data_IF_170007693987
#
_entry.id   IF_170007693987
#
_cell.length_a   1.000
_cell.length_b   1.000
_cell.length_c   1.000
_cell.angle_alpha   90.00
_cell.angle_beta   90.00
_cell.angle_gamma   90.00
#
_symmetry.space_group_name_H-M   'P 1'
#
loop_
_entity.id
_entity.type
_entity.pdbx_description
1 polymer ?
#
# COMPACT_ATOMS: atom_id res chain seq x y z
N UNK A 1 4.99 -32.23 8.44
CA UNK A 1 4.70 -32.73 6.62
C UNK A 1 6.07 -31.60 5.96
N UNK A 2 6.44 -32.53 5.05
CA UNK A 2 7.38 -32.09 4.42
C UNK A 2 6.69 -30.91 3.14
N UNK A 3 7.40 -29.79 2.74
CA UNK A 3 6.22 -28.88 2.21
C UNK A 3 6.58 -29.42 0.54
N UNK A 4 6.97 -30.74 -0.17
CA UNK A 4 6.78 -30.94 -1.46
C UNK A 4 6.05 -32.22 -1.65
N UNK A 5 4.84 -32.46 -2.26
CA UNK A 5 4.27 -33.61 -2.31
C UNK A 5 4.94 -34.84 -2.67
N UNK A 6 6.01 -35.03 -3.30
CA UNK A 6 6.81 -36.50 -3.74
C UNK A 6 7.64 -36.65 -2.33
N UNK A 7 7.57 -35.43 -1.52
CA UNK A 7 8.74 -36.22 -0.01
C UNK A 7 7.16 -36.59 0.77
N UNK A 8 5.91 -35.93 1.24
CA UNK A 8 5.14 -36.64 1.43
C UNK A 8 4.49 -38.12 1.01
N UNK A 9 4.82 -38.22 0.07
CA UNK A 9 4.43 -39.43 -1.08
C UNK A 9 5.25 -40.64 -0.24
N UNK A 10 6.53 -40.35 -0.03
CA UNK A 10 7.65 -41.27 0.47
C UNK A 10 7.56 -41.81 1.48
N UNK A 11 7.24 -40.97 2.40
CA UNK A 11 7.14 -41.13 4.60
C UNK A 11 5.23 -40.85 4.86
N UNK A 12 4.55 -41.32 4.62
CA UNK A 12 3.10 -40.84 4.55
C UNK A 12 2.51 -41.45 5.95
N UNK A 13 2.38 -40.57 6.89
CA UNK A 13 1.70 -41.24 8.29
C UNK A 13 0.49 -42.06 8.11
N UNK A 14 0.22 -43.15 8.63
CA UNK A 14 -1.21 -44.13 8.44
C UNK A 14 -2.62 -43.45 8.69
N UNK A 15 -2.49 -42.33 8.93
CA UNK A 15 -4.33 -41.58 9.29
C UNK A 15 -4.54 -41.08 8.05
N UNK A 16 -3.25 -41.04 6.71
CA UNK A 16 -3.48 -40.26 5.79
C UNK A 16 -3.68 -40.79 4.08
N UNK A 17 -4.41 -40.89 3.28
CA UNK A 17 -4.30 -41.03 2.44
C UNK A 17 -4.44 -40.10 1.32
N UNK A 18 -3.56 -40.54 -0.22
CA UNK A 18 -2.70 -39.68 -1.46
C UNK A 18 -3.81 -39.62 -2.39
N UNK A 19 -4.51 -38.71 -3.17
CA UNK A 19 -4.85 -38.55 -4.36
C UNK A 19 -4.25 -38.10 -5.64
N UNK A 20 -3.98 -38.65 -6.46
CA UNK A 20 -3.05 -38.24 -7.65
C UNK A 20 -3.80 -37.33 -8.28
N UNK A 21 -4.99 -36.64 -8.24
CA UNK A 21 -5.51 -35.92 -8.67
C UNK A 21 -5.12 -34.41 -8.14
N UNK A 22 -4.58 -33.72 -9.44
CA UNK A 22 -3.64 -32.31 -8.84
C UNK A 22 -5.22 -31.35 -9.19
N UNK A 23 -4.99 -30.86 -8.30
CA UNK A 23 -5.86 -29.58 -8.04
C UNK A 23 -5.83 -28.06 -8.77
N UNK A 24 -6.99 -27.43 -9.34
CA UNK A 24 -6.30 -25.89 -9.73
C UNK A 24 -5.87 -25.11 -8.04
N UNK A 25 -4.55 -24.34 -8.58
CA UNK A 25 -4.58 -23.42 -7.47
C UNK A 25 -5.38 -22.23 -7.62
N UNK A 26 -5.91 -21.81 -6.37
CA UNK A 26 -6.22 -20.29 -6.33
C UNK A 26 -5.61 -20.00 -4.99
N UNK A 27 -5.26 -18.50 -5.36
CA UNK A 27 -5.11 -17.69 -3.97
C UNK A 27 -6.24 -16.95 -3.72
N UNK A 28 -6.37 -17.01 -2.02
CA UNK A 28 -7.31 -16.68 -1.62
C UNK A 28 -6.45 -15.47 -0.75
N UNK A 29 -6.77 -13.95 -0.88
CA UNK A 29 -6.92 -12.59 -0.18
C UNK A 29 -7.83 -12.36 0.86
N UNK A 30 -7.33 -12.51 1.72
CA UNK A 30 -7.94 -12.50 3.22
C UNK A 30 -7.73 -11.17 3.82
N UNK A 31 -8.40 -10.23 4.51
CA UNK A 31 -7.51 -8.92 5.45
C UNK A 31 -7.57 -9.57 6.82
N UNK A 32 -6.96 -9.80 7.52
CA UNK A 32 -6.02 -10.06 9.00
C UNK A 32 -5.53 -9.50 9.71
N UNK A 33 -6.14 -9.01 10.42
CA UNK A 33 -5.10 -7.85 11.12
C UNK A 33 -4.92 -6.60 10.67
N UNK A 34 -6.25 -5.95 9.79
CA UNK A 34 -5.70 -4.69 9.06
C UNK A 34 -4.74 -5.05 7.90
N UNK A 35 -4.31 -5.96 7.30
CA UNK A 35 -3.27 -6.38 6.56
C UNK A 35 -4.05 -7.11 5.71
N UNK A 36 -3.76 -7.32 4.30
CA UNK A 36 -3.87 -7.88 3.30
C UNK A 36 -2.83 -9.61 3.06
N UNK A 37 -3.07 -10.85 3.32
CA UNK A 37 -2.62 -11.60 3.36
C UNK A 37 -2.75 -12.24 2.33
N UNK A 38 -2.45 -13.28 1.58
CA UNK A 38 -2.65 -14.16 0.57
C UNK A 38 -2.39 -15.65 0.47
N UNK A 39 -3.22 -16.30 0.46
CA UNK A 39 -2.95 -17.68 1.00
C UNK A 39 -3.12 -18.87 0.12
N UNK A 40 -2.54 -19.77 -0.13
CA UNK A 40 -2.55 -20.28 -1.54
C UNK A 40 -3.70 -21.82 -1.32
N UNK A 41 -4.11 -22.30 -2.18
CA UNK A 41 -5.15 -23.13 -1.82
C UNK A 41 -5.22 -24.21 -3.02
N UNK A 42 -6.20 -25.03 -2.88
CA UNK A 42 -6.45 -25.74 -3.85
C UNK A 42 -8.49 -25.75 -4.63
N UNK A 43 -8.72 -25.76 -5.52
CA UNK A 43 -10.26 -25.75 -5.95
C UNK A 43 -10.42 -27.32 -5.88
N UNK A 44 -11.46 -27.88 -5.44
CA UNK A 44 -12.02 -29.13 -5.77
C UNK A 44 -13.29 -28.55 -6.36
N UNK A 45 -13.88 -29.03 -7.60
CA UNK A 45 -15.37 -28.93 -7.58
C UNK A 45 -15.74 -30.67 -7.68
N UNK A 46 -17.19 -30.62 -6.73
CA UNK A 46 -17.73 -32.15 -6.45
C UNK A 46 -19.38 -31.87 -6.13
N UNK A 47 -20.19 -32.24 -7.70
CA UNK A 47 -21.85 -32.00 -7.69
C UNK A 47 -22.11 -31.01 -7.87
N UNK A 48 -21.44 -30.02 -8.73
CA UNK A 48 -21.80 -28.63 -8.64
C UNK A 48 -21.48 -27.70 -7.32
N UNK A 49 -20.39 -28.40 -6.74
CA UNK A 49 -20.49 -27.50 -5.28
C UNK A 49 -18.76 -26.94 -5.59
N UNK A 50 -18.00 -25.80 -5.57
CA UNK A 50 -16.43 -25.22 -4.94
C UNK A 50 -16.14 -25.50 -3.92
N UNK A 51 -15.20 -26.33 -3.80
CA UNK A 51 -14.64 -26.28 -2.19
C UNK A 51 -13.17 -26.12 -2.53
N UNK A 52 -12.64 -24.82 -1.68
CA UNK A 52 -11.53 -24.17 -1.30
C UNK A 52 -10.62 -24.62 -0.25
N UNK A 53 -9.70 -25.13 -0.49
CA UNK A 53 -8.73 -26.44 0.68
C UNK A 53 -7.36 -25.38 0.71
N UNK A 54 -7.21 -24.60 1.80
CA UNK A 54 -6.27 -24.07 2.13
C UNK A 54 -4.78 -24.78 2.37
N UNK A 55 -3.91 -24.73 1.32
CA UNK A 55 -2.41 -25.25 1.36
C UNK A 55 -1.87 -24.99 3.19
N UNK A 56 -1.29 -25.33 3.81
CA UNK A 56 -0.67 -26.06 4.85
C UNK A 56 -0.08 -24.17 5.29
N UNK A 57 0.59 -23.79 3.86
CA UNK A 57 1.59 -22.45 3.84
C UNK A 57 1.62 -22.12 2.63
N UNK A 58 2.03 -21.68 2.15
CA UNK A 58 2.60 -20.50 0.63
C UNK A 58 3.53 -21.75 -0.17
N UNK A 59 4.44 -21.92 0.52
CA UNK A 59 5.49 -23.32 0.09
C UNK A 59 5.33 -24.38 -0.17
N UNK A 60 3.93 -24.67 -0.11
CA UNK A 60 3.27 -26.19 -0.07
C UNK A 60 2.61 -26.28 -1.35
N UNK A 61 3.04 -27.28 -1.95
CA UNK A 61 2.94 -27.97 -3.59
C UNK A 61 1.41 -29.13 -2.82
N UNK A 62 0.80 -29.03 -2.14
CA UNK A 62 -0.08 -29.46 -1.74
C UNK A 62 -0.97 -29.13 -0.86
N UNK A 63 -2.41 -29.39 -0.65
CA UNK A 63 -3.57 -29.01 0.40
C UNK A 63 -3.47 -30.48 1.12
N UNK A 64 -4.50 -30.62 2.30
CA UNK A 64 -5.26 -31.50 3.21
C UNK A 64 -7.06 -31.54 3.11
N UNK A 65 -7.03 -32.28 2.44
CA UNK A 65 -8.83 -32.22 2.37
C UNK A 65 -9.44 -33.49 2.82
N UNK A 66 -9.63 -33.35 4.89
CA UNK A 66 -10.00 -33.98 5.66
C UNK A 66 -8.64 -34.93 6.06
N UNK A 67 -8.23 -36.23 5.37
CA UNK A 67 -7.69 -37.25 5.40
C UNK A 67 -6.64 -37.45 4.24
N UNK A 68 -7.37 -36.50 3.30
CA UNK A 68 -6.55 -36.87 1.84
C UNK A 68 -5.72 -35.84 1.51
N UNK A 69 -4.42 -36.33 1.06
CA UNK A 69 -3.66 -35.07 0.70
C UNK A 69 -3.61 -35.05 -1.20
N UNK A 70 -3.72 -34.12 -1.55
CA UNK A 70 -4.03 -33.61 -3.07
C UNK A 70 -3.03 -32.61 -3.35
N UNK A 71 -2.23 -32.98 -4.56
CA UNK A 71 -1.46 -32.44 -5.39
C UNK A 71 -1.62 -30.65 -5.86
N UNK A 72 -1.11 -29.64 -5.73
CA UNK A 72 -0.90 -28.83 -6.28
C UNK A 72 0.29 -28.92 -7.62
N UNK A 73 0.19 -27.71 -8.52
CA UNK A 73 0.77 -27.88 -9.70
C UNK A 73 2.79 -27.87 -8.54
N UNK A 74 3.78 -28.14 -9.30
CA UNK A 74 4.98 -28.09 -8.76
C UNK A 74 5.20 -26.43 -8.58
N UNK A 75 5.45 -26.09 -9.43
CA UNK A 75 5.74 -24.47 -9.76
C UNK A 75 5.21 -23.60 -8.80
N UNK A 76 3.41 -23.50 -8.61
CA UNK A 76 2.52 -22.38 -8.32
C UNK A 76 3.50 -22.04 -7.06
N UNK A 77 3.95 -22.96 -5.83
CA UNK A 77 4.46 -21.81 -4.96
C UNK A 77 5.73 -20.94 -5.21
N UNK A 78 6.48 -21.26 -6.08
CA UNK A 78 7.57 -20.33 -6.44
C UNK A 78 6.69 -19.39 -7.31
N UNK A 79 5.97 -19.59 -7.81
CA UNK A 79 5.18 -18.48 -8.73
C UNK A 79 4.55 -17.33 -8.34
N UNK A 80 4.10 -18.22 -6.87
CA UNK A 80 3.36 -17.01 -5.95
C UNK A 80 4.31 -15.90 -5.03
N UNK A 81 5.68 -17.02 -4.76
CA UNK A 81 6.18 -15.94 -4.01
C UNK A 81 7.31 -15.11 -5.12
N UNK A 82 7.40 -15.37 -6.93
CA UNK A 82 8.00 -14.03 -7.87
C UNK A 82 6.62 -13.21 -7.51
N UNK A 83 5.44 -13.29 -7.72
CA UNK A 83 4.53 -12.00 -8.15
C UNK A 83 4.11 -11.90 -6.49
N UNK A 84 3.96 -12.16 -5.70
CA UNK A 84 3.60 -11.44 -4.37
C UNK A 84 4.73 -11.27 -3.26
N UNK A 85 5.21 -11.67 -3.55
CA UNK A 85 6.62 -11.94 -2.98
C UNK A 85 6.38 -13.12 -1.32
N UNK A 86 7.85 -13.27 -1.01
CA UNK A 86 8.22 -14.48 0.12
C UNK A 86 7.25 -13.95 0.97
N UNK A 87 7.25 -13.16 1.66
CA UNK A 87 6.31 -13.06 3.33
C UNK A 87 4.72 -12.78 2.70
N UNK A 88 4.32 -12.80 1.74
CA UNK A 88 2.68 -12.81 1.50
C UNK A 88 1.33 -13.20 2.00
N UNK A 89 2.06 -14.57 2.96
CA UNK A 89 1.43 -14.73 4.01
C UNK A 89 1.16 -14.14 5.06
N UNK A 90 2.15 -12.90 5.19
CA UNK A 90 2.34 -12.11 6.24
C UNK A 90 1.47 -10.89 5.86
N UNK A 91 1.76 -10.74 4.46
CA UNK A 91 1.31 -9.13 4.12
C UNK A 91 1.23 -8.88 2.65
N UNK A 92 0.62 -8.44 2.22
CA UNK A 92 0.90 -8.44 0.76
C UNK A 92 0.44 -6.68 0.40
N UNK A 93 1.14 -5.97 -0.41
CA UNK A 93 0.70 -4.77 -0.82
C UNK A 93 -0.49 -4.66 -1.83
N UNK A 94 -1.35 -3.62 -1.79
CA UNK A 94 -2.38 -3.89 -2.34
C UNK A 94 -2.33 -3.57 -3.81
N UNK A 95 -1.15 -2.55 -4.08
CA UNK A 95 -0.66 -1.92 -5.67
C UNK A 95 -0.08 -3.57 -6.20
N UNK A 96 0.41 -4.67 -5.68
CA UNK A 96 1.07 -5.54 -6.24
C UNK A 96 -0.05 -6.61 -6.47
N UNK A 97 -1.12 -6.92 -5.57
CA UNK A 97 -2.48 -7.49 -5.88
C UNK A 97 -3.29 -6.83 -6.80
N UNK A 98 -2.70 -5.41 -6.79
CA UNK A 98 -3.76 -5.24 -8.22
C UNK A 98 -3.09 -5.10 -9.33
N UNK A 99 -1.79 -5.35 -9.43
CA UNK A 99 -1.17 -5.48 -10.64
C UNK A 99 -1.64 -7.21 -11.26
N UNK A 100 -1.06 -8.08 -10.41
CA UNK A 100 -2.20 -9.20 -10.46
C UNK A 100 -3.24 -9.45 -11.08
N UNK A 101 -3.88 -8.80 -10.45
CA UNK A 101 -5.61 -8.99 -10.90
C UNK A 101 -5.99 -8.26 -12.55
N UNK A 102 -5.08 -7.29 -12.68
CA UNK A 102 -5.07 -6.50 -14.29
C UNK A 102 -4.36 -7.28 -15.14
N UNK A 103 -3.58 -8.31 -14.60
CA UNK A 103 -2.34 -9.27 -15.50
C UNK A 103 -3.14 -10.25 -16.03
N UNK A 104 -3.97 -10.73 -15.13
CA UNK A 104 -5.30 -12.32 -15.61
C UNK A 104 -3.85 -13.43 -16.07
N UNK A 105 -3.43 -14.04 -15.11
CA UNK A 105 -2.52 -15.32 -15.08
C UNK A 105 -3.52 -16.07 -15.14
N UNK A 106 -3.57 -17.10 -16.68
CA UNK A 106 -4.42 -18.03 -16.46
C UNK A 106 -3.80 -19.37 -15.76
N UNK A 107 -2.75 -19.14 -14.80
CA UNK A 107 -2.13 -20.03 -14.35
C UNK A 107 -2.83 -19.98 -12.59
N UNK A 108 -2.89 -18.97 -12.48
CA UNK A 108 -3.35 -18.92 -10.96
C UNK A 108 -4.81 -17.94 -10.72
N UNK A 109 -5.53 -18.31 -10.35
CA UNK A 109 -6.42 -17.75 -10.21
C UNK A 109 -6.49 -16.83 -8.31
N UNK A 110 -6.86 -15.30 -8.76
CA UNK A 110 -7.05 -14.55 -7.56
C UNK A 110 -8.44 -14.29 -7.01
N UNK A 111 -8.65 -15.10 -6.12
CA UNK A 111 -10.15 -14.52 -5.14
C UNK A 111 -9.82 -14.11 -4.16
N UNK A 112 -10.83 -12.60 -3.56
CA UNK A 112 -10.83 -11.30 -3.06
C UNK A 112 -11.93 -12.88 -2.10
N UNK A 113 -11.47 -12.06 -0.70
CA UNK A 113 -12.76 -12.58 0.47
C UNK A 113 -14.25 -11.48 0.33
N UNK A 114 -15.35 -11.94 0.87
CA UNK A 114 -16.09 -10.58 0.82
C UNK A 114 -15.39 -10.02 2.02
N UNK A 115 -15.00 -9.72 3.00
CA UNK A 115 -14.24 -9.32 4.07
C UNK A 115 -13.36 -7.73 2.74
N UNK A 116 -13.00 -8.35 2.13
CA UNK A 116 -11.60 -7.70 1.41
C UNK A 116 -12.84 -6.69 0.38
N UNK A 117 -13.66 -7.25 -0.43
CA UNK A 117 -14.51 -6.60 -0.98
C UNK A 117 -15.48 -5.51 -0.18
N UNK A 118 -16.04 -5.97 0.55
CA UNK A 118 -16.71 -4.96 1.68
C UNK A 118 -16.04 -3.55 1.69
N UNK A 119 -14.62 -4.05 2.10
CA UNK A 119 -13.48 -2.44 2.97
C UNK A 119 -13.59 -1.48 1.16
N UNK A 120 -14.43 -1.96 0.58
CA UNK A 120 -14.71 -0.85 -0.91
C UNK A 120 -15.45 -0.19 -0.31
N UNK A 121 -16.46 -0.82 0.06
CA UNK A 121 -17.71 0.15 0.45
C UNK A 121 -17.99 0.41 1.93
N UNK A 122 -17.16 -0.25 3.12
CA UNK A 122 -17.80 0.08 3.94
C UNK A 122 -16.61 1.45 4.66
N UNK A 123 -16.12 2.14 4.44
CA UNK A 123 -15.76 3.44 4.47
C UNK A 123 -16.81 4.61 4.17
N UNK A 124 -17.97 4.36 3.84
CA UNK A 124 -19.37 5.53 4.54
C UNK A 124 -19.36 5.10 5.52
N UNK A 125 -19.58 4.22 6.47
CA UNK A 125 -20.51 4.50 7.92
C UNK A 125 -19.64 4.73 8.74
N UNK A 126 -18.21 5.07 9.11
CA UNK A 126 -17.98 5.46 10.13
C UNK A 126 -18.37 6.92 11.00
N UNK A 127 -19.06 7.03 12.11
CA UNK A 127 -19.84 7.48 13.17
C UNK A 127 -19.28 9.35 13.09
N UNK A 128 -20.18 10.23 13.23
CA UNK A 128 -20.00 11.50 13.46
C UNK A 128 -19.52 11.68 14.50
N UNK A 129 -18.07 11.26 15.39
CA UNK A 129 -17.58 11.83 16.24
C UNK A 129 -16.38 12.18 16.17
N UNK A 130 -16.22 14.17 16.95
CA UNK A 130 -15.23 14.87 16.86
C UNK A 130 -14.01 13.56 16.97
N UNK A 131 -12.79 13.48 15.73
CA UNK A 131 -11.47 13.24 15.95
C UNK A 131 -10.88 14.15 16.85
N UNK A 132 -10.69 13.66 18.31
CA UNK A 132 -9.47 14.73 18.38
C UNK A 132 -7.52 14.05 18.46
N UNK A 133 -7.25 15.25 17.75
CA UNK A 133 -5.59 14.54 17.24
C UNK A 133 -4.74 15.15 18.35
N UNK A 134 -3.96 14.64 18.94
CA UNK A 134 -3.30 14.72 20.06
C UNK A 134 -2.56 15.73 19.41
N UNK A 135 -1.93 17.06 19.97
CA UNK A 135 -0.61 17.58 19.17
C UNK A 135 -1.27 18.67 18.04
N UNK A 136 -2.48 18.39 17.68
CA UNK A 136 -3.62 19.08 16.69
C UNK A 136 -3.79 20.68 17.02
N UNK A 137 -3.40 22.03 17.11
CA UNK A 137 -3.93 23.04 16.70
C UNK A 137 -4.75 23.24 16.13
N UNK A 138 -6.01 22.52 15.70
CA UNK A 138 -6.86 22.90 15.09
C UNK A 138 -8.25 21.97 15.44
N UNK A 139 -8.96 22.69 14.83
CA UNK A 139 -10.57 21.92 14.90
C UNK A 139 -10.86 21.16 13.54
N UNK A 140 -10.87 20.22 13.11
CA UNK A 140 -11.47 19.46 11.79
C UNK A 140 -12.88 19.59 11.89
N UNK A 141 -13.42 20.25 10.68
CA UNK A 141 -14.70 20.12 10.29
C UNK A 141 -15.32 18.45 10.18
N UNK A 142 -16.29 18.37 10.62
CA UNK A 142 -16.89 16.53 10.53
C UNK A 142 -16.25 15.86 9.19
N UNK A 143 -16.74 16.61 8.15
CA UNK A 143 -16.63 15.95 6.91
C UNK A 143 -14.59 15.77 6.51
N UNK A 144 -13.89 16.92 7.04
CA UNK A 144 -12.43 16.92 7.28
C UNK A 144 -12.01 15.15 7.94
N UNK A 145 -12.45 15.14 9.72
CA UNK A 145 -12.31 14.54 10.41
C UNK A 145 -12.46 12.85 9.59
N UNK A 146 -13.71 13.02 8.99
CA UNK A 146 -14.22 11.98 8.64
C UNK A 146 -13.24 11.34 7.49
N UNK A 147 -12.89 12.29 6.68
CA UNK A 147 -11.68 12.32 5.20
C UNK A 147 -10.46 11.62 5.90
N UNK A 148 -9.10 12.32 7.23
CA UNK A 148 -8.40 12.28 7.40
C UNK A 148 -8.61 10.33 8.33
N UNK A 149 -9.47 10.12 8.80
CA UNK A 149 -9.72 8.74 9.35
C UNK A 149 -10.01 7.92 8.01
N UNK A 150 -10.63 7.80 6.82
CA UNK A 150 -10.25 7.01 5.69
C UNK A 150 -9.07 7.40 5.00
N UNK A 151 -8.55 8.44 5.28
CA UNK A 151 -7.20 8.03 4.30
C UNK A 151 -6.44 7.48 5.03
N UNK A 152 -6.22 7.51 6.93
CA UNK A 152 -5.29 6.53 7.62
C UNK A 152 -5.73 5.38 7.40
N UNK A 153 -6.82 4.96 7.32
CA UNK A 153 -7.68 3.48 7.38
C UNK A 153 -7.35 2.61 6.14
N UNK A 154 -7.20 3.75 4.61
CA UNK A 154 -6.85 3.29 3.10
C UNK A 154 -5.43 3.65 3.05
N UNK A 155 -4.89 4.20 3.88
CA UNK A 155 -2.81 3.96 3.35
C UNK A 155 -2.77 3.15 4.30
N UNK A 156 -2.93 3.08 5.37
CA UNK A 156 -2.75 1.45 6.13
C UNK A 156 -3.38 -0.20 5.50
N UNK A 157 -4.40 0.14 4.35
CA UNK A 157 -4.55 -1.14 3.69
C UNK A 157 -3.76 -1.66 2.53
N UNK A 158 -3.64 -0.38 1.99
CA UNK A 158 -3.71 -0.19 0.75
C UNK A 158 -2.21 0.76 0.06
N UNK A 159 -1.51 1.00 1.13
CA UNK A 159 -0.30 1.80 0.61
C UNK A 159 -0.39 3.05 -0.09
N UNK A 160 -1.40 3.51 -0.10
CA UNK A 160 -2.02 4.96 -0.60
C UNK A 160 -2.97 5.26 -1.06
N UNK A 161 -3.01 6.55 -1.42
CA UNK A 161 -4.49 7.04 -2.09
C UNK A 161 -4.37 8.64 -2.42
N UNK A 162 -5.32 8.72 -3.71
CA UNK A 162 -5.45 9.90 -4.19
C UNK A 162 -6.39 10.95 -3.24
N UNK A 163 -5.90 11.92 -3.28
CA UNK A 163 -6.45 13.28 -2.51
C UNK A 163 -6.82 14.18 -3.44
N UNK A 164 -8.75 13.99 -3.94
CA UNK A 164 -8.74 14.66 -5.07
C UNK A 164 -9.94 15.41 -4.62
N UNK A 165 -10.10 16.17 -3.49
CA UNK A 165 -10.86 17.34 -2.95
C UNK A 165 -10.98 18.47 -3.58
N UNK A 166 -12.11 19.01 -3.75
CA UNK A 166 -11.84 20.47 -4.10
C UNK A 166 -11.11 21.23 -3.71
N UNK A 167 -10.73 22.05 -4.37
CA UNK A 167 -9.84 23.06 -3.95
C UNK A 167 -10.68 24.53 -2.84
N UNK A 168 -9.84 24.43 -1.67
CA UNK A 168 -10.54 25.10 -0.54
C UNK A 168 -11.14 24.21 0.59
N UNK A 169 -11.44 22.79 0.38
CA UNK A 169 -11.49 21.94 1.23
C UNK A 169 -10.69 22.14 2.72
N UNK A 170 -9.29 22.40 2.05
CA UNK A 170 -8.59 22.36 3.25
C UNK A 170 -7.70 21.03 3.28
N UNK A 171 -7.53 20.84 2.28
CA UNK A 171 -6.23 19.18 2.14
C UNK A 171 -5.73 19.28 2.86
N UNK A 172 -4.38 20.31 3.12
CA UNK A 172 -3.10 20.87 3.26
C UNK A 172 -3.52 20.40 5.34
N UNK A 173 -4.46 20.56 5.72
CA UNK A 173 -4.83 20.56 7.07
C UNK A 173 -5.41 19.19 7.27
N UNK A 174 -6.02 18.87 6.23
CA UNK A 174 -6.23 17.30 6.22
C UNK A 174 -4.85 16.13 6.43
N UNK A 175 -3.77 16.58 5.59
CA UNK A 175 -2.61 15.83 5.28
C UNK A 175 -1.93 16.03 6.56
N UNK A 176 -1.70 17.33 7.29
CA UNK A 176 -1.11 17.81 8.68
C UNK A 176 -1.96 16.94 10.08
N UNK A 177 -3.17 16.96 9.88
CA UNK A 177 -3.65 16.38 10.53
C UNK A 177 -3.38 14.48 11.06
N UNK A 178 -3.61 14.25 9.22
CA UNK A 178 -3.07 12.52 9.27
C UNK A 178 -1.47 12.35 9.66
N UNK A 179 -0.42 13.51 9.63
CA UNK A 179 0.48 13.15 10.00
C UNK A 179 1.07 13.56 11.26
N UNK A 180 -0.01 13.69 12.22
CA UNK A 180 -0.53 13.98 13.28
C UNK A 180 -0.72 13.00 14.06
N UNK A 181 -1.91 12.09 13.41
CA UNK A 181 -2.01 10.79 13.97
C UNK A 181 -1.10 9.89 13.48
N UNK A 182 0.02 9.66 12.94
CA UNK A 182 0.92 8.85 12.84
C UNK A 182 2.22 10.03 12.63
N UNK A 183 2.85 10.08 13.78
CA UNK A 183 3.98 11.28 13.36
C UNK A 183 5.37 10.26 13.31
N UNK A 184 5.15 11.19 11.95
CA UNK A 184 6.57 10.69 11.66
C UNK A 184 8.26 10.39 11.76
N UNK A 185 8.58 9.56 11.79
CA UNK A 185 9.98 9.06 12.35
C UNK A 185 11.11 10.19 11.90
N UNK A 186 12.09 10.39 12.52
CA UNK A 186 13.19 11.23 11.80
C UNK A 186 13.94 10.15 11.22
N UNK A 187 14.14 8.90 11.40
CA UNK A 187 14.71 7.46 10.64
C UNK A 187 13.93 7.29 9.02
N UNK A 188 12.78 7.48 9.42
CA UNK A 188 11.66 7.43 8.09
C UNK A 188 10.34 8.63 8.22
N UNK A 189 11.28 9.82 7.95
CA UNK A 189 10.29 11.25 7.39
C UNK A 189 9.49 10.89 6.70
N UNK A 190 8.55 12.15 6.60
CA UNK A 190 7.42 12.22 5.57
C UNK A 190 8.67 13.34 4.62
N UNK A 191 7.65 12.95 3.25
CA UNK A 191 8.43 13.89 1.93
C UNK A 191 7.18 14.85 1.51
N UNK A 192 7.13 15.76 1.76
CA UNK A 192 5.90 16.67 0.69
C UNK A 192 6.86 17.13 -0.38
N UNK A 193 6.69 16.74 -1.49
CA UNK A 193 6.86 17.05 -2.86
C UNK A 193 5.58 18.24 -3.51
N UNK A 194 5.92 19.29 -3.64
CA UNK A 194 5.31 20.43 -3.85
C UNK A 194 6.01 21.48 -5.09
N UNK A 195 5.30 22.48 -5.68
CA UNK A 195 5.33 23.55 -6.18
C UNK A 195 5.81 24.51 -5.48
N UNK A 196 7.28 25.12 -6.38
CA UNK A 196 7.59 25.98 -5.73
C UNK A 196 6.89 27.23 -4.76
N UNK A 197 5.61 27.70 -5.47
CA UNK A 197 4.93 28.83 -4.59
C UNK A 197 4.59 28.29 -3.21
N UNK A 198 4.38 26.90 -3.46
CA UNK A 198 3.60 26.57 -2.65
C UNK A 198 4.69 26.00 -1.23
N UNK A 199 5.55 26.05 -0.79
CA UNK A 199 6.81 25.67 0.09
C UNK A 199 6.47 26.64 1.61
N UNK A 200 6.07 28.06 1.12
CA UNK A 200 6.05 28.39 2.11
C UNK A 200 5.09 28.51 2.94
N UNK A 201 4.08 27.96 2.04
CA UNK A 201 2.30 27.93 2.73
C UNK A 201 2.52 26.83 3.10
N UNK A 202 3.06 25.53 3.31
CA UNK A 202 3.41 24.19 3.70
C UNK A 202 3.94 24.60 5.33
N UNK A 203 5.39 25.52 5.07
CA UNK A 203 6.09 25.64 6.40
C UNK A 203 4.95 26.41 7.10
N UNK A 204 4.16 27.18 7.02
CA UNK A 204 3.32 28.15 7.77
C UNK A 204 2.47 27.35 8.36
N UNK A 205 1.50 26.52 7.39
CA UNK A 205 0.57 25.70 8.11
C UNK A 205 0.73 24.36 8.64
N UNK A 206 2.16 23.83 8.96
CA UNK A 206 2.50 23.00 9.48
C UNK A 206 3.30 23.80 11.04
N UNK A 207 3.98 24.44 10.83
CA UNK A 207 4.53 25.50 12.33
C UNK A 207 2.97 26.08 13.09
N UNK A 208 1.82 26.09 12.19
CA UNK A 208 0.63 26.65 12.94
C UNK A 208 -0.53 25.82 13.56
N UNK A 209 -0.46 24.86 12.91
CA UNK A 209 -1.41 23.37 12.87
C UNK A 209 -0.51 22.47 14.01
N UNK A 210 1.13 22.24 13.64
CA UNK A 210 1.33 20.90 14.07
C UNK A 210 3.01 21.39 14.34
N UNK A 211 3.15 21.97 15.47
CA UNK A 211 3.75 22.76 15.73
C UNK A 211 5.55 22.14 16.37
N UNK A 212 5.34 21.03 16.72
CA UNK A 212 6.18 19.78 17.24
C UNK A 212 6.78 18.93 16.32
N UNK A 213 6.07 19.01 14.82
CA UNK A 213 6.74 18.48 13.56
C UNK A 213 7.81 19.56 13.64
N UNK A 214 9.23 18.52 13.80
CA UNK A 214 10.17 19.06 13.19
C UNK A 214 10.24 19.49 11.42
N UNK A 215 10.59 20.46 10.68
CA UNK A 215 10.68 20.76 9.08
C UNK A 215 11.95 20.85 8.64
N UNK A 216 12.14 19.96 7.77
CA UNK A 216 13.37 20.50 6.96
C UNK A 216 12.94 20.79 5.08
N UNK A 217 13.22 22.01 4.83
CA UNK A 217 13.27 22.60 3.45
C UNK A 217 14.38 22.20 2.73
N UNK A 218 14.28 21.23 1.50
CA UNK A 218 15.35 21.09 1.49
C UNK A 218 15.19 21.28 -0.25
N UNK A 219 16.13 22.65 -0.48
CA UNK A 219 16.10 23.74 -1.48
C UNK A 219 16.77 24.21 -1.44
N UNK A 220 17.68 25.09 -2.89
CA UNK A 220 18.32 26.23 -3.20
C UNK A 220 20.06 25.12 -2.74
N UNK A 221 21.07 26.35 -2.95
CA UNK A 221 22.23 25.98 -2.86
C UNK A 221 22.55 25.46 -1.17
N UNK A 222 22.05 25.62 -0.52
CA UNK A 222 21.92 25.48 1.33
C UNK A 222 21.15 23.97 1.12
N UNK A 223 20.83 23.25 0.48
CA UNK A 223 20.26 21.95 1.01
C UNK A 223 21.48 21.13 1.33
N UNK A 224 20.88 19.73 1.72
CA UNK A 224 21.94 19.04 2.56
C UNK A 224 22.04 18.46 1.21
N UNK A 225 23.37 17.80 0.78
CA UNK A 225 23.92 16.71 -0.40
C UNK A 225 24.14 15.38 0.37
N UNK A 226 23.80 15.22 1.57
CA UNK A 226 23.56 13.39 2.14
C UNK A 226 22.04 13.35 2.26
N UNK A 227 21.85 11.65 2.42
CA UNK A 227 20.29 11.14 2.72
C UNK A 227 20.28 11.45 4.39
N UNK A 228 21.76 11.62 4.79
CA UNK A 228 21.38 11.37 6.54
C UNK A 228 20.43 12.87 6.79
N UNK A 229 21.14 13.56 6.31
CA UNK A 229 20.62 15.47 6.29
C UNK A 229 19.21 15.72 6.16
N UNK A 230 18.45 14.60 5.68
CA UNK A 230 16.72 14.53 5.46
C UNK A 230 16.39 13.75 6.39
N UNK A 231 16.81 12.98 7.28
CA UNK A 231 16.71 12.49 8.56
C UNK A 231 16.65 13.30 9.84
N UNK A 232 16.99 14.43 9.65
CA UNK A 232 16.64 15.31 10.54
C UNK A 232 15.55 15.71 11.29
N UNK A 233 15.10 15.51 10.83
CA UNK A 233 13.36 16.14 10.55
C UNK A 233 12.20 15.07 10.55
N UNK A 234 11.32 15.38 11.13
CA UNK A 234 9.70 14.62 10.72
C UNK A 234 9.29 14.59 9.10
N UNK A 235 8.98 16.08 8.82
CA UNK A 235 8.65 16.28 7.31
C UNK A 235 9.95 17.23 6.68
N UNK A 236 10.51 16.55 5.45
CA UNK A 236 11.31 17.22 4.83
C UNK A 236 10.16 17.82 3.49
N UNK A 237 10.20 19.22 3.35
CA UNK A 237 9.50 19.60 1.88
C UNK A 237 10.57 19.92 1.36
N UNK A 238 9.79 19.36 -0.36
CA UNK A 238 10.57 19.70 -1.17
C UNK A 238 10.20 20.19 -2.82
N UNK A 239 10.75 20.47 -3.46
CA UNK A 239 9.77 20.69 -5.32
C UNK A 239 10.34 19.71 -6.34
N UNK A 240 9.12 19.71 -6.75
CA UNK A 240 9.56 18.27 -8.12
C UNK A 240 10.74 18.82 -8.58
N UNK A 241 11.11 19.44 -9.34
CA UNK A 241 12.69 19.79 -9.58
C UNK A 241 14.29 19.43 -9.03
N UNK A 242 14.10 20.00 -7.64
CA UNK A 242 15.04 19.53 -6.81
C UNK A 242 15.23 17.75 -6.40
N UNK A 243 13.82 17.55 -6.14
CA UNK A 243 13.81 16.31 -5.99
C UNK A 243 14.39 15.26 -7.37
N UNK A 244 14.07 15.94 -8.82
CA UNK A 244 14.91 15.13 -9.68
C UNK A 244 16.34 14.94 -9.98
N UNK A 245 16.60 16.47 -9.76
CA UNK A 245 17.78 16.45 -9.21
C UNK A 245 18.81 16.25 -8.30
N UNK A 246 18.38 15.59 -7.01
CA UNK A 246 18.90 14.76 -6.08
C UNK A 246 18.41 13.56 -5.68
N UNK A 247 17.87 13.52 -6.96
CA UNK A 247 16.88 11.47 -7.04
C UNK A 247 17.93 10.57 -5.98
N UNK A 248 18.85 10.48 -5.93
CA UNK A 248 20.37 9.77 -5.32
C UNK A 248 20.20 9.56 -4.29
N UNK A 249 19.81 11.20 -3.51
CA UNK A 249 19.71 10.52 -1.79
C UNK A 249 18.16 10.63 -1.42
N UNK A 250 17.33 11.01 -2.02
CA UNK A 250 15.80 10.40 -2.18
C UNK A 250 15.75 9.15 -2.36
N UNK A 251 16.18 8.07 -3.02
CA UNK A 251 16.09 6.91 -3.42
C UNK A 251 17.20 6.26 -2.11
N UNK A 252 17.76 6.48 -1.09
CA UNK A 252 18.32 5.77 -0.47
C UNK A 252 18.20 5.17 0.49
N UNK A 253 16.82 5.52 1.32
CA UNK A 253 16.06 4.87 2.69
C UNK A 253 14.87 4.93 2.22
N UNK A 254 13.87 4.47 3.11
CA UNK A 254 12.56 4.26 2.46
C UNK A 254 12.27 5.51 3.26
N UNK A 255 11.12 6.02 3.02
CA UNK A 255 10.09 7.16 3.39
C UNK A 255 9.18 7.04 4.35
N UNK A 256 8.38 7.03 5.29
CA UNK A 256 7.38 7.05 5.97
C UNK A 256 5.85 7.56 5.07
N UNK A 257 6.04 8.42 4.49
CA UNK A 257 4.90 9.05 3.94
C UNK A 257 5.76 9.61 2.10
N UNK A 258 5.05 9.61 0.90
CA UNK A 258 5.63 10.59 0.38
C UNK A 258 4.06 11.33 -0.83
N UNK A 259 4.29 12.47 -0.32
CA UNK A 259 2.83 13.43 -0.71
C UNK A 259 3.55 14.43 -1.68
N UNK A 260 2.62 13.97 -2.86
CA UNK A 260 2.73 15.11 -3.97
C UNK A 260 1.94 16.09 -3.68
N UNK A 261 1.86 16.93 -3.92
CA UNK A 261 0.49 18.11 -4.15
C UNK A 261 0.99 18.59 -5.10
N UNK A 262 -0.25 19.12 -6.13
CA UNK A 262 -0.33 19.19 -7.44
C UNK A 262 0.34 18.52 -8.43
N UNK A 263 -0.27 16.90 -8.02
CA UNK A 263 0.05 15.48 -8.62
C UNK A 263 -0.17 16.16 -10.16
N UNK A 264 -0.98 16.63 -10.32
CA UNK A 264 -1.16 17.03 -12.24
C UNK A 264 0.60 17.30 -12.59
N UNK A 265 1.60 17.52 -11.98
CA UNK A 265 3.00 17.93 -12.15
C UNK A 265 3.49 16.34 -12.45
N UNK A 266 2.94 15.48 -12.33
CA UNK A 266 3.17 14.08 -12.09
C UNK A 266 2.54 12.99 -13.16
N UNK A 267 1.35 13.59 -13.94
CA UNK A 267 0.28 13.12 -14.60
C UNK A 267 1.17 12.26 -15.96
N UNK A 268 2.27 12.74 -16.44
CA UNK A 268 2.69 12.10 -17.50
C UNK A 268 3.29 10.51 -16.75
N UNK A 269 3.20 9.50 -17.25
CA UNK A 269 3.77 8.66 -16.77
C UNK A 269 5.38 8.31 -17.88
N UNK A 270 5.77 9.38 -18.55
CA UNK A 270 7.15 9.14 -19.50
C UNK A 270 7.86 10.59 -19.63
N UNK A 271 7.45 11.45 -18.16
CA UNK A 271 8.32 12.74 -17.66
C UNK A 271 9.40 11.77 -16.45
N UNK A 272 10.42 12.55 -16.77
CA UNK A 272 11.23 12.26 -15.39
C UNK A 272 10.50 12.55 -14.26
N UNK A 273 9.47 13.61 -13.90
CA UNK A 273 9.32 13.97 -12.54
C UNK A 273 8.54 12.49 -12.28
N UNK A 274 7.68 11.69 -13.11
CA UNK A 274 6.95 10.90 -12.43
C UNK A 274 7.84 9.57 -12.28
N UNK A 275 8.57 9.64 -13.41
CA UNK A 275 10.08 8.26 -13.57
C UNK A 275 10.82 8.16 -11.51
N UNK A 276 11.08 9.67 -11.54
CA UNK A 276 11.98 9.96 -10.13
C UNK A 276 11.12 9.63 -8.51
N UNK A 277 9.82 10.23 -9.12
CA UNK A 277 8.61 9.77 -7.56
C UNK A 277 8.66 8.58 -7.88
N UNK A 278 8.33 7.73 -9.07
CA UNK A 278 8.14 5.98 -8.35
C UNK A 278 9.37 5.14 -8.00
N UNK A 279 10.49 5.95 -8.20
CA UNK A 279 12.00 5.24 -7.98
C UNK A 279 12.25 5.73 -6.04
N UNK A 280 11.45 6.50 -5.66
CA UNK A 280 11.51 6.83 -4.06
C UNK A 280 10.86 5.77 -3.11
N UNK A 281 11.64 4.78 -2.55
CA UNK A 281 11.06 4.06 -1.69
C UNK A 281 10.29 4.53 -0.59
N UNK A 282 9.14 3.90 -0.08
CA UNK A 282 7.62 4.79 0.52
C UNK A 282 7.16 3.42 1.00
N UNK A 283 7.12 3.74 2.58
CA UNK A 283 5.47 2.87 2.77
C UNK A 283 4.29 3.64 2.05
N UNK A 284 3.78 4.78 2.56
CA UNK A 284 3.06 5.09 1.51
C UNK A 284 3.05 6.46 1.04
N UNK A 285 1.93 6.59 0.15
CA UNK A 285 1.50 7.98 -0.91
C UNK A 285 0.57 8.40 -0.93
N UNK A 286 0.74 9.86 -0.83
CA UNK A 286 -0.53 10.29 -1.28
C UNK A 286 -0.58 11.62 -2.47
N UNK A 287 -1.02 11.39 -3.64
CA UNK A 287 -1.16 12.39 -4.44
C UNK A 287 -2.20 13.43 -4.33
N UNK A 288 -2.15 14.79 -4.20
CA UNK A 288 -2.95 15.37 -4.13
C UNK A 288 -3.75 16.27 -4.98
N UNK A 289 -4.53 16.54 -5.87
CA UNK A 289 -4.92 17.26 -6.81
C UNK A 289 -6.36 18.02 -6.43
N UNK A 290 -6.53 19.33 -6.90
CA UNK A 290 -7.88 19.61 -7.00
C UNK A 290 -8.51 19.40 -8.38
N UNK A 291 -7.77 19.20 -9.47
CA UNK A 291 -7.91 18.45 -10.72
C UNK A 291 -7.37 16.82 -11.44
N UNK A 292 -8.19 15.89 -10.74
CA UNK A 292 -7.91 14.71 -11.06
C UNK A 292 -7.64 14.60 -12.49
N UNK A 293 -9.22 14.94 -12.66
CA UNK A 293 -9.19 14.42 -14.23
C UNK A 293 -9.29 15.85 -14.95
N UNK A 294 -8.28 16.30 -15.99
CA UNK A 294 -7.73 17.03 -17.02
C UNK A 294 -8.81 16.92 -18.60
N UNK A 295 -8.27 15.93 -19.38
CA UNK A 295 -8.25 15.86 -20.11
C UNK A 295 -8.98 14.08 -20.80
N UNK A 296 -8.38 13.04 -19.91
CA UNK A 296 -8.59 11.93 -19.62
C UNK A 296 -8.60 11.19 -18.58
N UNK A 297 -9.16 10.05 -18.64
CA UNK A 297 -9.43 8.86 -17.11
C UNK A 297 -8.03 8.50 -17.21
N UNK A 298 -6.89 8.45 -18.08
CA UNK A 298 -5.56 7.99 -18.38
C UNK A 298 -5.07 8.35 -17.19
N UNK A 299 -5.44 10.33 -17.23
CA UNK A 299 -5.17 11.17 -15.45
C UNK A 299 -4.87 10.65 -14.68
N UNK A 300 -5.43 9.90 -14.60
CA UNK A 300 -5.63 8.78 -12.71
C UNK A 300 -4.67 7.95 -12.64
N UNK A 301 -3.70 7.44 -13.77
CA UNK A 301 -3.09 6.11 -14.00
C UNK A 301 -1.86 6.89 -13.98
#
# INVERSE_FOLDING_TARGET
MPPRFADVVKDLPQDFRISERVLDPVVIVEKLDGRLVAKLAGRRVARGDEHIIPAPANNFDWVLDGNIIRPLPRDVPEALITKLGPDSSLGVRYGVLRQQLTESDPDIELKLSDAVLETGTSAAAMHSEEIEIKGLDAKLYSYQAKGVAWMGDTANSHGGLILADEMGLGKTLQIIALLMMEVPDEAAPALIICPTSLIANWVREIQRFASSLSILVHRGPERTGTFRGLQSANVVITTYDTMVNDISIFAAFEWSWVICDEAQAIKNPHSNRRKCVATIPRMKSIPMTGTPVENSLTDLW
#
